data_IF_133149529092
#
_entry.id   IF_133149529092
#
_cell.length_a   1.000
_cell.length_b   1.000
_cell.length_c   1.000
_cell.angle_alpha   90.00
_cell.angle_beta   90.00
_cell.angle_gamma   90.00
#
_symmetry.space_group_name_H-M   'P 1'
#
loop_
_entity.id
_entity.type
_entity.pdbx_description
1 polymer ?
#
# COMPACT_ATOMS: atom_id res chain seq x y z
N UNK A 1 18.36 -13.29 38.75
CA UNK A 1 18.21 -12.90 37.22
C UNK A 1 18.90 -11.49 37.00
N UNK A 2 18.54 -10.47 37.49
CA UNK A 2 18.70 -9.20 37.18
C UNK A 2 20.02 -8.75 37.23
N UNK A 3 20.85 -9.33 38.44
CA UNK A 3 22.09 -9.47 38.05
C UNK A 3 22.69 -10.41 36.80
N UNK A 4 22.75 -11.35 36.33
CA UNK A 4 23.56 -11.76 35.22
C UNK A 4 23.23 -10.70 33.95
N UNK A 5 21.82 -9.87 33.88
CA UNK A 5 21.71 -9.07 32.75
C UNK A 5 22.52 -7.98 33.31
N UNK A 6 22.87 -7.45 34.13
CA UNK A 6 23.68 -5.98 34.25
C UNK A 6 25.07 -6.47 33.92
N UNK A 7 25.15 -7.76 34.62
CA UNK A 7 27.13 -8.01 34.34
C UNK A 7 27.61 -8.13 32.59
N UNK A 8 26.43 -8.88 32.31
CA UNK A 8 26.78 -9.65 30.53
C UNK A 8 26.14 -8.83 29.52
N UNK A 9 25.97 -7.68 29.64
CA UNK A 9 24.64 -7.04 28.81
C UNK A 9 24.76 -7.25 26.81
N UNK A 10 25.97 -7.45 26.39
CA UNK A 10 26.68 -7.70 25.45
C UNK A 10 26.24 -9.14 24.75
N UNK A 11 26.47 -10.14 26.08
CA UNK A 11 25.74 -11.30 25.53
C UNK A 11 24.56 -11.86 25.56
N UNK A 12 23.81 -10.98 26.05
CA UNK A 12 22.41 -11.14 26.43
C UNK A 12 21.73 -10.06 25.13
N UNK A 13 22.37 -9.44 24.86
CA UNK A 13 21.79 -8.93 23.29
C UNK A 13 22.04 -9.89 21.89
N UNK A 14 23.20 -10.26 22.22
CA UNK A 14 23.25 -11.29 21.18
C UNK A 14 22.22 -12.67 21.33
N UNK A 15 21.91 -13.19 22.31
CA UNK A 15 20.71 -14.12 22.88
C UNK A 15 20.08 -14.03 22.24
N UNK A 16 19.32 -12.86 22.55
CA UNK A 16 17.74 -11.82 22.28
C UNK A 16 17.82 -12.33 20.87
N UNK A 17 18.70 -11.76 19.60
CA UNK A 17 18.91 -12.15 18.14
C UNK A 17 18.85 -13.31 17.71
N UNK A 18 19.60 -14.10 18.70
CA UNK A 18 19.71 -15.70 18.09
C UNK A 18 18.41 -16.29 18.60
N UNK A 19 17.59 -16.25 19.54
CA UNK A 19 16.40 -16.46 20.16
C UNK A 19 15.15 -15.69 19.38
N UNK A 20 15.59 -14.46 18.78
CA UNK A 20 14.13 -14.09 17.35
C UNK A 20 14.18 -15.05 16.15
N UNK A 21 15.44 -15.04 15.48
CA UNK A 21 15.97 -15.86 14.80
C UNK A 21 15.96 -17.42 14.65
N UNK A 22 15.83 -18.44 16.01
CA UNK A 22 15.59 -19.29 16.75
C UNK A 22 13.95 -19.74 16.52
N UNK A 23 13.01 -18.78 17.01
CA UNK A 23 11.76 -18.55 17.27
C UNK A 23 11.41 -18.20 15.63
N UNK A 24 11.85 -17.74 14.57
CA UNK A 24 11.37 -17.19 13.35
C UNK A 24 11.27 -18.70 12.56
N UNK A 25 12.45 -19.57 12.48
CA UNK A 25 12.80 -20.93 12.06
C UNK A 25 11.44 -22.08 12.98
N UNK A 26 11.48 -21.73 14.37
CA UNK A 26 11.36 -23.75 14.85
C UNK A 26 9.66 -23.00 14.62
N UNK A 27 9.04 -22.10 14.52
CA UNK A 27 7.37 -22.24 15.24
C UNK A 27 7.07 -22.48 13.85
N UNK A 28 5.85 -22.95 13.70
CA UNK A 28 4.60 -22.89 12.74
C UNK A 28 4.48 -21.49 11.92
N UNK A 29 3.89 -21.68 10.94
CA UNK A 29 3.38 -21.00 9.45
C UNK A 29 2.06 -20.51 10.19
N UNK A 30 1.52 -21.72 10.52
CA UNK A 30 0.13 -20.91 11.58
C UNK A 30 0.13 -20.18 12.44
N UNK A 31 1.29 -20.18 13.45
CA UNK A 31 1.52 -19.42 14.16
C UNK A 31 1.86 -17.86 14.31
N UNK A 32 1.31 -17.26 13.33
CA UNK A 32 1.79 -16.21 12.80
C UNK A 32 1.85 -14.50 13.14
N UNK A 33 0.59 -14.52 14.22
CA UNK A 33 0.21 -13.68 15.26
C UNK A 33 1.26 -13.84 16.64
N UNK A 34 1.33 -15.20 16.57
CA UNK A 34 2.26 -15.57 17.93
C UNK A 34 3.88 -15.11 17.90
N UNK A 35 4.54 -15.28 16.55
CA UNK A 35 5.88 -15.04 15.62
C UNK A 35 5.46 -13.45 15.94
N UNK A 36 4.74 -12.83 15.65
CA UNK A 36 4.78 -11.09 15.77
C UNK A 36 5.11 -10.73 17.07
N UNK A 37 3.76 -10.78 18.04
CA UNK A 37 3.82 -10.86 19.22
C UNK A 37 5.48 -11.08 19.85
N UNK A 38 5.81 -12.58 19.51
CA UNK A 38 7.21 -12.49 20.08
C UNK A 38 8.08 -11.97 19.99
N UNK A 39 8.20 -11.31 18.24
CA UNK A 39 9.23 -10.62 17.96
C UNK A 39 9.50 -9.09 18.55
N UNK A 40 8.30 -8.63 18.80
CA UNK A 40 7.83 -7.30 19.24
C UNK A 40 8.38 -7.26 20.77
N UNK A 41 8.09 -8.07 21.59
CA UNK A 41 8.33 -8.60 23.05
C UNK A 41 10.18 -8.63 23.00
N UNK A 42 11.10 -9.53 21.60
CA UNK A 42 11.74 -9.72 21.72
C UNK A 42 12.97 -8.39 21.26
N UNK A 43 12.38 -7.70 20.39
CA UNK A 43 12.77 -6.25 19.50
C UNK A 43 12.43 -5.29 21.23
N UNK A 44 11.60 -5.20 21.95
CA UNK A 44 11.68 -3.96 23.40
C UNK A 44 12.66 -4.71 24.54
N UNK A 45 12.66 -5.88 24.41
CA UNK A 45 13.71 -6.20 25.21
C UNK A 45 15.22 -5.47 25.04
N UNK A 46 15.37 -6.62 23.91
CA UNK A 46 16.52 -5.88 23.05
C UNK A 46 16.76 -4.36 23.29
N UNK A 47 15.89 -4.03 22.59
CA UNK A 47 16.24 -2.48 23.04
C UNK A 47 16.52 -2.05 24.56
N UNK A 48 15.77 -2.06 25.49
CA UNK A 48 15.59 -1.95 26.93
C UNK A 48 17.03 -2.56 27.48
N UNK A 49 17.47 -3.53 27.17
CA UNK A 49 18.99 -3.56 27.52
C UNK A 49 20.20 -2.88 26.73
N UNK A 50 20.11 -2.60 25.09
CA UNK A 50 21.24 -2.16 24.62
C UNK A 50 20.64 0.01 25.29
N UNK A 51 19.33 0.12 25.98
CA UNK A 51 19.63 1.65 26.34
C UNK A 51 20.07 1.60 28.15
N UNK A 52 20.24 0.97 28.55
CA UNK A 52 20.17 0.52 29.85
C UNK A 52 21.79 0.59 30.17
N UNK A 53 22.63 -0.18 28.89
CA UNK A 53 24.09 0.03 28.93
C UNK A 53 24.37 1.22 28.28
N UNK A 54 24.22 1.87 28.22
CA UNK A 54 24.17 3.27 27.43
C UNK A 54 24.90 3.16 25.80
N UNK A 55 24.40 1.67 25.08
CA UNK A 55 24.17 1.91 23.73
C UNK A 55 23.21 1.97 23.15
N UNK A 56 22.87 3.24 23.20
CA UNK A 56 22.02 4.17 22.57
C UNK A 56 22.15 4.22 20.63
N UNK A 57 21.38 3.64 20.18
CA UNK A 57 21.24 3.38 18.57
C UNK A 57 21.64 4.83 17.98
N UNK A 58 21.00 5.82 18.53
CA UNK A 58 21.02 6.97 17.94
C UNK A 58 22.32 7.79 18.03
N UNK A 59 23.63 7.16 18.78
CA UNK A 59 24.64 7.80 19.34
C UNK A 59 25.91 7.13 18.66
N UNK A 60 27.17 7.65 18.66
CA UNK A 60 27.98 6.79 18.03
C UNK A 60 28.97 5.78 19.52
N UNK A 61 28.90 4.45 18.93
CA UNK A 61 29.17 3.93 20.01
C UNK A 61 29.95 3.76 20.77
N UNK A 62 29.69 3.39 22.23
CA UNK A 62 30.76 3.52 23.64
C UNK A 62 32.05 2.82 23.38
N UNK A 63 32.70 2.96 24.92
CA UNK A 63 34.04 1.91 24.81
C UNK A 63 34.93 2.83 23.89
N UNK A 64 35.10 3.81 23.67
CA UNK A 64 36.51 4.11 22.26
C UNK A 64 37.97 3.79 22.88
N UNK A 65 38.26 3.31 24.36
CA UNK A 65 39.52 3.14 24.65
C UNK A 65 39.59 1.75 24.86
N UNK A 66 39.17 0.57 24.21
CA UNK A 66 38.54 -0.52 24.39
C UNK A 66 38.16 -1.19 22.63
N UNK A 67 38.99 -1.19 21.93
CA UNK A 67 38.64 -1.09 20.61
C UNK A 67 37.59 -2.58 20.62
N UNK A 68 38.37 -3.68 21.10
CA UNK A 68 37.20 -5.40 21.12
C UNK A 68 35.69 -4.64 21.64
N UNK A 69 35.61 -3.89 22.59
CA UNK A 69 34.03 -4.00 23.00
C UNK A 69 33.37 -2.60 22.32
N UNK A 70 34.57 -1.81 21.59
CA UNK A 70 33.73 -0.64 20.63
C UNK A 70 33.19 -1.22 19.41
N UNK A 71 33.86 -2.37 19.04
CA UNK A 71 33.29 -2.97 17.66
C UNK A 71 32.16 -3.86 18.22
N UNK A 72 32.13 -4.47 19.62
CA UNK A 72 30.77 -5.27 19.59
C UNK A 72 29.77 -4.27 20.01
N UNK A 73 29.68 -3.29 20.50
CA UNK A 73 28.90 -2.31 20.55
C UNK A 73 28.18 -1.85 19.53
N UNK A 74 29.24 -1.19 18.18
CA UNK A 74 28.86 -1.10 17.14
C UNK A 74 28.21 -2.01 16.17
N UNK A 75 28.39 -3.26 16.92
CA UNK A 75 28.14 -4.49 15.98
C UNK A 75 26.41 -4.35 16.10
N UNK A 76 26.17 -4.14 17.79
CA UNK A 76 25.12 -4.10 18.47
C UNK A 76 24.14 -3.24 17.87
N UNK A 77 24.85 -2.16 18.10
CA UNK A 77 23.63 -1.01 17.25
C UNK A 77 23.13 -1.01 16.23
N UNK A 78 24.07 -1.41 14.74
CA UNK A 78 23.78 -1.53 14.16
C UNK A 78 22.90 -2.85 13.63
N UNK A 79 22.89 -3.95 14.33
CA UNK A 79 21.88 -4.54 14.86
C UNK A 79 20.39 -4.37 14.74
N UNK A 80 20.57 -3.77 15.74
CA UNK A 80 19.04 -2.73 16.25
C UNK A 80 18.19 -1.86 15.01
N UNK A 81 19.80 -0.95 14.08
CA UNK A 81 18.61 -0.91 12.95
C UNK A 81 18.25 -1.95 12.09
N UNK A 82 18.93 -3.01 12.24
CA UNK A 82 18.08 -4.12 10.96
C UNK A 82 16.71 -4.57 11.36
N UNK A 83 17.19 -5.12 13.08
CA UNK A 83 15.98 -5.39 13.85
C UNK A 83 15.09 -4.76 13.55
N UNK A 84 15.00 -3.37 14.07
CA UNK A 84 13.87 -2.31 13.84
C UNK A 84 13.35 -2.40 12.35
N UNK A 85 14.34 -2.36 11.00
CA UNK A 85 13.92 -2.50 10.43
C UNK A 85 13.11 -3.65 9.94
N UNK A 86 13.43 -4.92 10.10
CA UNK A 86 12.99 -5.98 9.94
C UNK A 86 11.42 -6.37 10.64
N UNK A 87 11.31 -5.82 11.97
CA UNK A 87 10.43 -5.63 12.73
C UNK A 87 9.06 -4.94 11.84
N UNK A 88 9.97 -3.61 11.81
CA UNK A 88 8.62 -2.85 10.93
C UNK A 88 7.68 -3.51 9.53
N UNK A 89 9.00 -4.32 8.78
CA UNK A 89 8.36 -4.85 7.54
C UNK A 89 7.69 -5.74 7.85
N UNK A 90 8.20 -7.00 8.87
CA UNK A 90 7.03 -8.03 9.15
C UNK A 90 5.78 -6.73 9.64
N UNK A 91 5.69 -6.41 10.59
CA UNK A 91 4.25 -6.00 10.91
C UNK A 91 3.27 -4.82 9.59
N UNK A 92 4.38 -4.40 9.01
CA UNK A 92 3.49 -3.87 7.87
C UNK A 92 2.97 -4.54 7.13
N UNK A 93 3.83 -5.90 6.93
CA UNK A 93 2.64 -7.12 6.15
C UNK A 93 2.07 -8.28 6.52
N UNK A 94 1.55 -7.84 8.00
CA UNK A 94 0.71 -8.63 8.63
C UNK A 94 -0.42 -7.61 8.35
N UNK A 95 -0.22 -6.17 8.18
CA UNK A 95 -1.46 -5.55 8.66
C UNK A 95 -1.63 -4.98 6.61
N UNK A 96 -1.00 -5.83 5.72
CA UNK A 96 -1.43 -5.49 4.62
C UNK A 96 -2.19 -6.68 4.09
N UNK A 97 -1.27 -8.06 4.22
CA UNK A 97 -2.28 -9.29 3.98
C UNK A 97 -3.33 -9.32 4.12
N UNK A 98 -4.04 -8.49 5.70
CA UNK A 98 -5.31 -8.27 5.87
C UNK A 98 -6.78 -7.68 4.90
N UNK A 99 -5.52 -6.70 4.38
CA UNK A 99 -6.43 -5.54 3.81
C UNK A 99 -6.41 -5.62 1.82
N UNK A 100 -5.14 -6.26 1.48
CA UNK A 100 -5.06 -6.79 0.26
C UNK A 100 -4.58 -7.37 -0.59
N UNK A 101 -4.68 -8.69 0.27
CA UNK A 101 -4.31 -10.18 -0.30
C UNK A 101 -2.97 -10.00 -0.58
N UNK A 102 -3.06 -11.61 -1.78
CA UNK A 102 -1.63 -11.71 -2.42
C UNK A 102 -1.02 -10.72 -3.30
N UNK A 103 -2.13 -10.06 -3.90
CA UNK A 103 -1.72 -8.51 -4.92
C UNK A 103 -0.65 -7.67 -4.15
N UNK A 104 -0.78 -7.70 -3.16
CA UNK A 104 0.21 -6.50 -2.36
C UNK A 104 1.45 -6.84 -2.22
N UNK A 105 2.29 -7.61 -2.39
CA UNK A 105 3.63 -8.34 -2.23
C UNK A 105 4.46 -7.40 -2.81
N UNK A 106 4.09 -7.31 -4.01
CA UNK A 106 5.09 -6.12 -4.71
C UNK A 106 5.56 -5.18 -3.91
N UNK A 107 4.41 -4.50 -3.33
CA UNK A 107 4.40 -3.04 -2.69
C UNK A 107 4.97 -3.33 -1.40
N UNK A 108 4.68 -4.64 -0.35
CA UNK A 108 5.71 -5.00 0.49
C UNK A 108 6.61 -5.14 0.48
N UNK A 109 7.59 -5.26 -0.79
CA UNK A 109 8.85 -5.79 -1.24
C UNK A 109 9.43 -4.57 -1.31
N UNK A 110 8.74 -3.39 -2.09
CA UNK A 110 9.36 -2.34 -2.24
C UNK A 110 9.37 -1.62 -0.97
N UNK A 111 8.08 -1.15 -0.22
CA UNK A 111 8.75 -0.51 0.98
C UNK A 111 9.49 -1.56 2.33
N UNK A 112 9.68 -2.67 2.01
CA UNK A 112 10.63 -2.78 2.88
C UNK A 112 11.69 -2.86 2.29
N UNK A 113 12.12 -2.50 1.10
CA UNK A 113 13.34 -2.22 0.68
C UNK A 113 13.51 -0.77 1.04
N UNK A 114 12.64 0.00 1.23
CA UNK A 114 13.00 1.65 1.61
C UNK A 114 13.18 1.51 2.68
N UNK A 115 12.36 0.75 3.94
CA UNK A 115 12.53 0.63 5.12
C UNK A 115 13.78 0.60 5.48
N UNK A 116 14.26 -0.46 5.07
CA UNK A 116 15.99 -1.22 4.94
C UNK A 116 17.43 -0.19 4.41
N UNK A 117 16.80 0.34 3.58
CA UNK A 117 17.70 1.59 3.27
C UNK A 117 17.49 2.99 4.40
N UNK A 118 16.50 2.94 4.57
CA UNK A 118 16.33 4.60 5.72
C UNK A 118 17.74 3.40 7.05
N UNK A 119 17.44 2.22 7.18
CA UNK A 119 17.84 1.88 8.11
C UNK A 119 19.19 1.39 8.86
N UNK A 120 19.68 1.45 6.98
CA UNK A 120 21.30 1.53 6.53
C UNK A 120 21.91 2.78 7.08
N UNK A 121 21.21 3.74 6.18
CA UNK A 121 21.38 5.28 6.16
C UNK A 121 21.17 6.22 7.29
N UNK A 122 20.63 5.27 7.93
CA UNK A 122 20.54 5.77 10.01
C UNK A 122 21.86 5.46 10.83
N UNK A 123 22.04 4.44 10.54
CA UNK A 123 23.01 3.22 10.93
C UNK A 123 24.59 3.94 10.65
N UNK A 124 24.54 4.67 9.26
CA UNK A 124 25.85 4.83 8.75
C UNK A 124 26.03 6.30 9.58
N UNK A 125 24.81 7.11 9.28
CA UNK A 125 24.84 8.48 10.23
C UNK A 125 24.99 8.75 12.07
N UNK A 126 24.20 7.89 12.52
CA UNK A 126 24.26 7.71 13.69
C UNK A 126 25.34 6.90 14.76
N UNK A 127 25.33 5.83 14.27
CA UNK A 127 26.48 4.46 14.24
C UNK A 127 28.19 4.83 14.31
N UNK A 128 28.10 4.75 12.97
CA UNK A 128 29.32 4.93 11.92
C UNK A 128 30.05 6.81 11.96
N UNK A 129 28.75 7.42 12.81
CA UNK A 129 29.52 8.95 12.26
C UNK A 129 29.66 9.79 11.46
N UNK A 130 29.26 8.61 9.98
CA UNK A 130 29.75 9.15 8.40
C UNK A 130 28.88 10.17 7.93
N UNK A 131 29.55 11.23 7.10
CA UNK A 131 28.73 12.07 6.59
C UNK A 131 28.13 11.80 5.75
N UNK A 132 26.45 11.46 5.79
CA UNK A 132 25.64 10.85 4.94
C UNK A 132 24.79 12.10 4.38
N UNK A 133 25.21 13.58 4.20
CA UNK A 133 24.45 14.40 3.80
C UNK A 133 24.79 14.28 1.84
N UNK A 134 26.10 13.62 1.46
CA UNK A 134 25.71 13.44 -0.19
C UNK A 134 25.07 12.12 -0.33
N UNK A 135 24.55 11.35 0.51
CA UNK A 135 23.72 10.17 0.24
C UNK A 135 22.57 9.95 0.42
N UNK A 136 21.90 11.28 1.25
CA UNK A 136 20.85 12.12 1.39
C UNK A 136 20.77 12.78 0.08
N UNK A 137 21.15 13.52 -0.31
CA UNK A 137 21.16 14.60 -1.50
C UNK A 137 20.54 13.73 -2.70
N UNK A 138 21.57 13.05 -3.28
CA UNK A 138 21.35 12.03 -4.06
C UNK A 138 20.36 10.75 -3.68
N UNK A 139 19.83 10.86 -3.04
CA UNK A 139 18.67 9.92 -2.72
C UNK A 139 17.21 10.21 -2.80
N UNK A 140 17.52 11.35 -2.05
CA UNK A 140 16.87 12.66 -2.45
C UNK A 140 16.35 12.91 -3.77
N UNK A 141 17.37 13.37 -4.77
CA UNK A 141 17.25 13.61 -6.43
C UNK A 141 16.33 12.32 -6.96
N UNK A 142 17.02 10.83 -6.26
CA UNK A 142 16.38 9.59 -6.95
C UNK A 142 15.48 9.56 -6.88
N UNK A 143 14.64 9.80 -5.78
CA UNK A 143 13.10 9.58 -4.98
C UNK A 143 12.60 10.99 -5.46
N UNK A 144 12.66 12.06 -6.06
CA UNK A 144 11.82 12.74 -7.06
C UNK A 144 11.54 12.21 -8.62
N UNK A 145 12.83 11.44 -9.36
CA UNK A 145 12.52 10.79 -10.55
C UNK A 145 11.37 10.14 -10.35
N UNK A 146 11.45 9.12 -9.49
CA UNK A 146 10.68 7.57 -8.98
C UNK A 146 9.45 8.32 -8.88
N UNK A 147 9.06 9.26 -8.13
CA UNK A 147 8.19 9.78 -7.93
C UNK A 147 7.35 10.36 -9.11
N UNK A 148 7.97 10.73 -9.75
CA UNK A 148 7.75 11.78 -11.15
C UNK A 148 6.91 10.43 -12.09
N UNK A 149 7.99 9.48 -11.87
CA UNK A 149 7.52 8.24 -12.99
C UNK A 149 6.22 7.17 -12.34
N UNK A 150 6.17 7.09 -11.02
CA UNK A 150 5.00 6.68 -10.75
C UNK A 150 3.74 7.79 -10.11
N UNK A 151 4.04 8.90 -10.63
CA UNK A 151 2.74 10.14 -10.45
C UNK A 151 1.40 9.63 -11.14
N UNK A 152 1.79 8.78 -12.24
CA UNK A 152 0.20 8.29 -12.79
C UNK A 152 -0.25 7.60 -12.14
N UNK A 153 0.03 6.45 -11.49
CA UNK A 153 -0.37 5.21 -10.72
C UNK A 153 -0.85 5.32 -9.55
N UNK A 154 0.04 6.59 -9.08
CA UNK A 154 -0.78 6.95 -7.84
C UNK A 154 -1.77 7.77 -7.77
N UNK A 155 -2.19 8.95 -8.70
CA UNK A 155 -3.47 9.27 -9.49
C UNK A 155 -4.08 8.34 -9.34
N UNK A 156 -4.09 7.21 -10.08
CA UNK A 156 -5.12 6.12 -10.20
C UNK A 156 -5.40 5.80 -8.71
N UNK A 157 -4.49 5.33 -8.04
CA UNK A 157 -5.08 4.45 -7.11
C UNK A 157 -5.79 5.54 -5.87
N UNK A 158 -5.22 6.99 -5.81
CA UNK A 158 -5.70 7.83 -5.34
C UNK A 158 -7.16 8.27 -5.34
N UNK A 159 -7.10 8.46 -6.80
CA UNK A 159 -8.82 8.46 -7.28
C UNK A 159 -9.69 7.14 -6.98
N UNK A 160 -9.44 6.15 -7.38
CA UNK A 160 -9.99 5.05 -6.64
C UNK A 160 -10.59 4.50 -5.75
N UNK A 161 -9.75 5.25 -4.85
CA UNK A 161 -10.24 5.64 -3.11
C UNK A 161 -11.36 6.27 -3.22
N UNK A 162 -11.09 7.64 -3.58
CA UNK A 162 -11.66 9.00 -3.62
C UNK A 162 -13.57 8.55 -4.40
N UNK A 163 -13.76 7.30 -5.66
CA UNK A 163 -14.54 6.82 -6.52
C UNK A 163 -15.39 5.97 -5.11
N UNK A 164 -14.90 5.42 -4.88
CA UNK A 164 -15.33 4.05 -4.15
C UNK A 164 -15.67 4.55 -2.36
N UNK A 165 -15.05 6.08 -2.12
CA UNK A 165 -16.13 6.64 -0.73
C UNK A 165 -16.63 7.62 -1.19
N UNK A 166 -17.07 8.39 -1.85
CA UNK A 166 -18.28 9.02 -2.76
C UNK A 166 -19.22 8.28 -3.37
N UNK A 167 -19.18 6.95 -4.27
CA UNK A 167 -20.09 6.23 -5.38
C UNK A 167 -20.52 6.84 -5.64
N UNK A 168 -19.95 7.47 -6.56
CA UNK A 168 -20.86 8.40 -7.77
C UNK A 168 -21.38 7.49 -8.41
N UNK A 169 -20.91 5.65 -8.78
CA UNK A 169 -21.44 4.98 -9.61
C UNK A 169 -21.28 3.40 -8.56
N UNK A 170 -22.01 2.52 -8.97
CA UNK A 170 -21.65 1.10 -8.18
C UNK A 170 -21.89 -0.13 -9.50
N UNK A 171 -20.54 -1.16 -8.98
CA UNK A 171 -21.36 -2.26 -9.74
C UNK A 171 -22.92 -2.56 -10.00
N UNK A 172 -22.91 -3.23 -11.73
CA UNK A 172 -23.86 -3.37 -12.53
C UNK A 172 -24.87 -1.82 -12.78
N UNK A 173 -24.74 -0.82 -11.95
CA UNK A 173 -24.72 0.95 -12.64
C UNK A 173 -24.55 0.55 -14.28
N UNK A 174 -25.62 1.04 -15.50
CA UNK A 174 -25.19 1.71 -16.45
C UNK A 174 -25.07 3.30 -16.25
N UNK A 175 -23.82 3.50 -16.77
CA UNK A 175 -23.05 5.08 -16.79
C UNK A 175 -22.48 5.17 -18.67
N UNK A 176 -22.12 6.44 -18.45
CA UNK A 176 -21.51 7.32 -19.28
C UNK A 176 -20.07 7.77 -18.74
N UNK A 177 -19.19 7.72 -19.34
CA UNK A 177 -17.49 8.40 -18.43
C UNK A 177 -17.15 9.33 -20.17
N UNK A 178 -17.23 10.25 -20.04
CA UNK A 178 -17.16 10.66 -21.38
C UNK A 178 -17.14 10.07 -22.51
N UNK A 179 -18.64 9.73 -22.39
CA UNK A 179 -19.11 9.50 -23.48
C UNK A 179 -18.73 7.76 -24.01
N UNK A 180 -18.30 7.59 -23.27
CA UNK A 180 -17.89 6.03 -22.83
C UNK A 180 -19.39 5.31 -22.69
N UNK A 181 -19.81 4.63 -23.03
CA UNK A 181 -21.34 4.15 -22.22
C UNK A 181 -21.01 2.27 -22.33
N UNK A 182 -21.76 1.95 -20.95
CA UNK A 182 -21.57 0.74 -20.26
C UNK A 182 -22.39 0.57 -19.14
N UNK A 183 -22.65 -0.37 -18.62
CA UNK A 183 -22.41 -1.34 -17.32
C UNK A 183 -21.03 -1.60 -16.84
N UNK A 184 -21.54 -1.28 -15.71
CA UNK A 184 -20.17 -0.99 -14.53
C UNK A 184 -19.54 -2.61 -14.23
N UNK A 185 -19.30 -3.39 -14.86
CA UNK A 185 -18.48 -4.98 -14.33
C UNK A 185 -17.82 -5.12 -12.96
N UNK A 186 -17.18 -3.96 -12.94
CA UNK A 186 -15.54 -4.07 -11.89
C UNK A 186 -15.15 -2.47 -11.60
N UNK A 187 -14.87 -2.70 -10.46
CA UNK A 187 -14.00 -1.35 -9.72
C UNK A 187 -12.89 -1.66 -9.31
N UNK A 188 -11.96 -1.21 -9.77
CA UNK A 188 -10.82 -2.19 -9.08
C UNK A 188 -9.70 -0.72 -8.44
N UNK A 189 -8.43 -1.02 -7.68
CA UNK A 189 -7.65 -0.02 -7.14
C UNK A 189 -7.11 0.99 -8.15
N UNK A 190 -6.84 0.60 -9.67
CA UNK A 190 -6.21 1.25 -10.39
C UNK A 190 -7.53 1.81 -11.79
N UNK A 191 -8.39 1.18 -11.82
CA UNK A 191 -9.36 1.18 -12.87
C UNK A 191 -10.68 0.56 -12.59
N UNK A 192 -12.09 1.39 -13.53
CA UNK A 192 -13.35 0.73 -13.44
C UNK A 192 -13.27 0.36 -14.73
N UNK A 193 -13.84 -0.96 -14.85
CA UNK A 193 -14.53 -1.49 -16.24
C UNK A 193 -15.91 -1.84 -16.32
N UNK A 194 -15.93 -1.41 -17.56
CA UNK A 194 -17.42 -0.96 -18.31
C UNK A 194 -17.63 -1.94 -19.57
N UNK A 195 -18.96 -2.64 -19.21
CA UNK A 195 -19.01 -3.62 -20.48
C UNK A 195 -20.15 -2.25 -21.33
N UNK A 196 -19.66 -2.48 -22.79
CA UNK A 196 -20.28 -1.20 -23.64
C UNK A 196 -21.42 -2.38 -24.19
N UNK A 197 -22.34 -1.66 -25.29
CA UNK A 197 -23.73 -1.90 -25.67
C UNK A 197 -23.68 -3.16 -26.84
N UNK A 198 -22.14 -2.94 -27.26
CA UNK A 198 -22.04 -3.93 -28.15
C UNK A 198 -20.99 -5.01 -27.55
N UNK A 199 -21.08 -5.05 -26.04
CA UNK A 199 -20.04 -6.24 -25.97
C UNK A 199 -18.84 -6.33 -25.18
N UNK A 200 -18.00 -5.30 -26.14
CA UNK A 200 -16.87 -4.90 -26.05
C UNK A 200 -16.18 -4.48 -24.12
N UNK A 201 -15.28 -4.59 -23.62
CA UNK A 201 -14.92 -4.23 -22.47
C UNK A 201 -13.42 -2.93 -22.50
N UNK A 202 -14.42 -1.54 -22.04
CA UNK A 202 -13.69 -0.51 -21.84
C UNK A 202 -13.38 -0.32 -20.35
N UNK A 203 -11.71 -0.50 -20.37
CA UNK A 203 -11.41 -0.31 -19.13
C UNK A 203 -10.73 1.10 -18.90
N UNK A 204 -11.24 1.84 -18.08
CA UNK A 204 -10.77 3.74 -17.82
C UNK A 204 -10.02 2.94 -16.75
N UNK A 205 -8.71 4.17 -16.66
CA UNK A 205 -8.14 4.29 -15.54
C UNK A 205 -9.03 5.19 -14.61
N UNK A 206 -9.11 5.31 -13.17
CA UNK A 206 -9.49 6.38 -12.10
C UNK A 206 -9.42 7.45 -12.28
N UNK A 207 -7.96 7.81 -12.41
CA UNK A 207 -7.84 9.28 -12.72
C UNK A 207 -8.23 9.58 -13.67
N UNK A 208 -8.78 9.45 -14.70
CA UNK A 208 -9.70 9.74 -16.09
C UNK A 208 -10.77 9.68 -15.32
N UNK A 209 -11.75 8.93 -15.15
CA UNK A 209 -13.39 8.63 -14.29
C UNK A 209 -13.20 9.86 -13.40
N UNK A 210 -12.48 9.94 -12.45
CA UNK A 210 -12.62 11.02 -11.38
C UNK A 210 -12.82 12.23 -11.77
N UNK A 211 -11.91 12.42 -13.07
CA UNK A 211 -12.15 14.22 -13.56
C UNK A 211 -12.90 14.17 -14.96
N UNK A 212 -13.35 13.14 -15.12
CA UNK A 212 -14.77 13.21 -16.30
C UNK A 212 -15.84 13.39 -15.80
N UNK A 213 -16.77 14.22 -16.78
CA UNK A 213 -18.12 13.82 -16.62
C UNK A 213 -18.70 12.64 -16.55
N UNK A 214 -19.28 12.80 -15.39
CA UNK A 214 -19.88 11.02 -15.42
C UNK A 214 -21.98 11.40 -15.48
N UNK A 215 -22.31 10.34 -16.04
CA UNK A 215 -23.85 10.35 -16.18
C UNK A 215 -24.08 9.00 -15.94
N UNK A 216 -25.00 8.95 -14.72
CA UNK A 216 -25.45 7.87 -14.22
C UNK A 216 -26.84 7.27 -14.80
N UNK A 217 -27.53 6.25 -15.15
CA UNK A 217 -28.83 6.11 -16.06
C UNK A 217 -29.52 5.68 -14.95
N UNK A 218 -28.48 4.49 -14.08
CA UNK A 218 -29.29 3.48 -13.19
C UNK A 218 -29.93 3.93 -11.86
N UNK A 219 -29.27 5.93 -11.62
CA UNK A 219 -29.60 6.49 -10.39
C UNK A 219 -29.69 8.04 -10.75
N UNK A 220 -30.97 8.12 -10.42
CA UNK A 220 -31.57 8.23 -8.37
C UNK A 220 -32.61 7.47 -8.69
N UNK A 221 -33.06 7.15 -10.17
CA UNK A 221 -34.38 5.96 -10.35
C UNK A 221 -33.86 5.33 -11.54
N UNK A 222 -34.27 3.77 -11.39
CA UNK A 222 -33.73 2.72 -12.73
C UNK A 222 -34.48 3.23 -14.34
N UNK A 223 -35.12 4.43 -14.00
CA UNK A 223 -35.41 4.60 -15.65
C UNK A 223 -35.04 6.02 -16.08
N UNK A 224 -34.24 6.21 -17.14
CA UNK A 224 -34.56 6.96 -18.03
C UNK A 224 -35.12 7.52 -19.31
N UNK A 225 -35.22 8.53 -19.64
CA UNK A 225 -35.99 9.00 -21.00
C UNK A 225 -34.89 8.35 -22.43
N UNK A 226 -35.26 7.47 -22.70
CA UNK A 226 -34.75 7.37 -24.78
C UNK A 226 -35.32 8.04 -25.62
N UNK A 227 -34.83 8.97 -26.26
CA UNK A 227 -35.33 9.69 -27.70
C UNK A 227 -35.46 8.75 -28.55
N UNK A 228 -36.63 8.06 -29.42
CA UNK A 228 -35.73 7.72 -30.82
C UNK A 228 -36.31 8.57 -31.85
N UNK A 229 -35.74 8.72 -32.89
CA UNK A 229 -36.45 9.42 -33.96
C UNK A 229 -36.54 8.18 -35.32
N UNK A 230 -37.73 8.04 -35.50
CA UNK A 230 -38.15 7.25 -36.49
C UNK A 230 -38.81 8.53 -37.92
N UNK A 231 -38.45 7.89 -39.03
CA UNK A 231 -38.81 8.37 -40.57
C UNK A 231 -39.64 7.72 -40.89
N UNK A 232 -41.01 8.43 -40.84
CA UNK A 232 -42.52 8.18 -41.31
C UNK A 232 -42.32 8.33 -42.99
N UNK A 233 -43.34 7.67 -43.53
CA UNK A 233 -44.02 8.51 -44.61
C UNK A 233 -44.40 9.69 -45.12
N UNK A 234 -43.86 10.54 -45.48
CA UNK A 234 -44.49 11.80 -45.85
C UNK A 234 -46.53 11.84 -45.99
N UNK A 235 -46.66 10.63 -46.39
CA UNK A 235 -48.13 10.52 -46.96
C UNK A 235 -49.27 9.69 -45.60
N UNK A 236 -48.30 9.49 -44.20
CA UNK A 236 -48.61 8.73 -43.32
C UNK A 236 -49.30 9.93 -42.25
N UNK A 237 -50.57 9.69 -42.29
CA UNK A 237 -51.45 10.96 -40.84
C UNK A 237 -50.84 10.51 -39.57
N UNK A 238 -50.71 11.76 -38.77
CA UNK A 238 -49.58 11.38 -37.85
C UNK A 238 -50.51 10.91 -36.64
N UNK A 239 -51.53 10.43 -36.69
CA UNK A 239 -52.83 10.22 -35.70
C UNK A 239 -52.80 8.63 -35.63
N UNK A 240 -52.21 8.04 -37.25
CA UNK A 240 -51.84 6.76 -37.51
C UNK A 240 -50.44 6.40 -37.16
N UNK A 241 -49.85 6.82 -36.92
CA UNK A 241 -48.50 6.71 -36.60
C UNK A 241 -48.33 6.87 -34.72
N UNK A 242 -48.58 7.88 -34.45
CA UNK A 242 -49.08 7.75 -33.11
C UNK A 242 -50.06 6.65 -32.23
N UNK A 243 -51.13 6.26 -32.82
CA UNK A 243 -51.53 5.13 -32.19
C UNK A 243 -50.27 3.75 -32.37
N UNK A 244 -50.64 3.67 -33.38
CA UNK A 244 -49.15 2.55 -34.14
C UNK A 244 -48.22 2.65 -32.92
N UNK A 245 -47.47 3.53 -32.32
CA UNK A 245 -46.38 3.70 -31.57
C UNK A 245 -46.62 3.08 -30.25
N UNK A 246 -48.01 4.07 -29.64
CA UNK A 246 -48.71 3.44 -28.45
C UNK A 246 -49.00 2.06 -28.36
N UNK A 247 -49.53 1.43 -29.07
CA UNK A 247 -49.55 0.11 -29.15
C UNK A 247 -48.02 -0.77 -29.42
N UNK A 248 -46.85 -0.30 -29.90
CA UNK A 248 -46.07 -0.84 -30.07
C UNK A 248 -45.26 -0.68 -28.51
N UNK A 249 -45.39 -0.01 -27.80
CA UNK A 249 -44.58 0.59 -26.38
C UNK A 249 -45.83 0.33 -25.42
N UNK A 250 -46.59 -0.34 -25.29
CA UNK A 250 -47.64 -1.34 -24.63
C UNK A 250 -47.67 -2.91 -24.84
N UNK A 251 -46.80 -3.40 -25.65
CA UNK A 251 -46.52 -5.10 -25.99
C UNK A 251 -44.72 -5.15 -25.30
#
# INVERSE_FOLDING_TARGET
MPSFIADHPMLCAVALILIDIAVWRLISPNLANWKLAARLVIFAVFSAVLFNDGMNPMQAAPYADDTTLHLAATALQIGWWLFAARTLTVLLGAVMMQRVGHTGRLLQDLLGAVIFLIAIIAAMAYVLDLPVKGVLATSGAVAIIVGLALQSTLSDVFSGIVLNTTKPYQIDDWISIDGTEGRVTDIDWRATRLQTSQGSLAVIPNSLAAKAKIINFSRPADMFGLAVSLQVSPHARPQTVIEALERALQG
#
